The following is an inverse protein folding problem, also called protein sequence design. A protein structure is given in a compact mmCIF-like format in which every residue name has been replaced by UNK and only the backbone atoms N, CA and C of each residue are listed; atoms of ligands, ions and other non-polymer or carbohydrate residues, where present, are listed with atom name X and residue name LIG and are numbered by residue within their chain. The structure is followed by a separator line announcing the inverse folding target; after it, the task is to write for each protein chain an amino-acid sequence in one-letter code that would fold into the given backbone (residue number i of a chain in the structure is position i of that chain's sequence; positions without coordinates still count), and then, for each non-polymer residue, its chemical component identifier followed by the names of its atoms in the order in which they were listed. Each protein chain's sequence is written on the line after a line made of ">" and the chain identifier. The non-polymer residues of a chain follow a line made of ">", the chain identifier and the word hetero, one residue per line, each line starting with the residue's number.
data_IF_664858358130
#
_entry.id   IF_664858358130
#
_cell.length_a   1.000
_cell.length_b   1.000
_cell.length_c   1.000
_cell.angle_alpha   90.00
_cell.angle_beta   90.00
_cell.angle_gamma   90.00
#
_symmetry.space_group_name_H-M   'P 1'
#
loop_
_entity.id
_entity.type
_entity.pdbx_description
1 polymer ?
#
# COMPACT_ATOMS: atom_id res chain seq x y z
N UNK A 1 9.70 -1.53 -11.03
CA UNK A 1 10.28 -0.80 -10.02
C UNK A 1 10.24 -1.77 -8.94
N UNK A 2 11.51 -1.75 -8.22
CA UNK A 2 12.07 -2.90 -7.46
C UNK A 2 11.44 -3.31 -6.04
N UNK A 3 11.22 -1.43 -5.60
CA UNK A 3 10.04 -1.49 -4.29
C UNK A 3 9.10 0.16 -4.22
N UNK A 4 8.03 0.28 -4.09
CA UNK A 4 6.92 1.14 -4.79
C UNK A 4 7.59 2.84 -3.27
N UNK A 5 8.55 1.96 -2.42
CA UNK A 5 8.74 2.76 -1.30
C UNK A 5 10.15 3.09 -1.62
N UNK A 6 11.10 3.28 -2.44
CA UNK A 6 12.78 3.15 -2.62
C UNK A 6 12.95 4.31 -2.80
N UNK A 7 11.88 5.23 -3.00
CA UNK A 7 12.43 7.22 -2.82
C UNK A 7 12.39 7.27 -1.53
N UNK A 8 11.58 6.99 -0.90
CA UNK A 8 10.86 7.39 0.25
C UNK A 8 12.45 6.83 1.57
N UNK A 9 12.94 5.44 1.63
CA UNK A 9 13.89 5.07 1.79
C UNK A 9 15.30 5.65 1.77
N UNK A 10 15.42 5.98 0.54
CA UNK A 10 16.71 6.38 -0.02
C UNK A 10 16.50 8.08 1.03
N UNK A 11 15.63 8.65 0.99
CA UNK A 11 15.42 10.26 1.86
C UNK A 11 15.61 10.33 3.20
N UNK A 12 14.78 9.03 3.61
CA UNK A 12 14.76 9.25 4.68
C UNK A 12 16.65 8.54 5.54
N UNK A 13 16.58 7.31 4.66
CA UNK A 13 18.62 7.33 4.65
C UNK A 13 19.33 8.29 4.96
N UNK A 14 19.38 9.47 4.39
CA UNK A 14 20.30 10.21 4.10
C UNK A 14 19.98 11.21 5.36
N UNK A 15 18.66 11.49 5.42
CA UNK A 15 18.37 12.45 7.00
C UNK A 15 18.69 12.02 8.09
N UNK A 16 19.90 12.08 9.00
CA UNK A 16 20.33 11.61 10.12
C UNK A 16 20.13 12.91 11.04
N UNK A 17 18.44 12.92 11.28
CA UNK A 17 18.34 13.48 12.48
C UNK A 17 16.80 15.08 12.13
N UNK A 18 16.05 14.48 12.29
CA UNK A 18 14.66 14.90 12.14
C UNK A 18 14.27 16.71 13.03
N UNK A 19 15.07 16.20 14.02
CA UNK A 19 15.06 17.36 15.40
C UNK A 19 14.21 16.64 16.09
N UNK A 20 13.33 15.94 15.72
CA UNK A 20 11.98 15.50 16.65
C UNK A 20 11.19 14.15 15.93
N UNK A 21 10.51 13.29 16.89
CA UNK A 21 9.93 12.42 16.13
C UNK A 21 8.64 13.08 15.51
N UNK A 22 8.31 13.77 15.99
CA UNK A 22 6.90 14.59 15.29
C UNK A 22 7.45 15.42 13.66
N UNK A 23 8.53 15.55 13.55
CA UNK A 23 9.24 16.01 12.53
C UNK A 23 9.45 15.38 11.58
N UNK A 24 10.15 14.10 12.11
CA UNK A 24 10.65 12.88 11.50
C UNK A 24 9.12 12.47 10.68
N UNK A 25 8.07 12.13 11.59
CA UNK A 25 6.62 11.87 10.58
C UNK A 25 6.52 12.62 9.64
N UNK A 26 6.16 14.09 9.73
CA UNK A 26 5.86 15.06 8.83
C UNK A 26 6.72 14.49 8.15
N UNK A 27 7.68 14.58 7.82
CA UNK A 27 8.62 15.13 6.74
C UNK A 27 8.56 13.25 6.00
N UNK A 28 8.33 12.16 6.70
CA UNK A 28 8.06 11.16 6.11
C UNK A 28 6.62 10.77 5.11
N UNK A 29 5.88 11.36 5.95
CA UNK A 29 3.95 11.47 5.25
C UNK A 29 4.72 12.72 4.23
N UNK A 30 4.70 13.34 4.11
CA UNK A 30 5.53 14.28 3.10
C UNK A 30 5.93 13.44 1.68
N UNK A 31 6.85 12.68 1.87
CA UNK A 31 7.79 11.67 1.52
C UNK A 31 7.18 10.80 0.47
N UNK A 32 5.91 10.47 1.52
CA UNK A 32 4.73 9.47 0.71
C UNK A 32 3.81 9.96 -0.09
N UNK A 33 3.40 10.78 0.29
CA UNK A 33 2.33 11.58 -0.49
C UNK A 33 2.95 12.30 -1.82
N UNK A 34 4.45 12.66 -1.63
CA UNK A 34 4.43 13.18 -3.41
C UNK A 34 4.91 11.78 -3.94
N UNK A 35 5.58 10.85 -3.35
CA UNK A 35 5.60 9.14 -4.12
C UNK A 35 4.63 9.06 -4.84
N UNK A 36 3.56 9.25 -4.01
CA UNK A 36 1.90 8.35 -4.26
C UNK A 36 1.32 9.40 -5.68
N UNK A 37 1.55 10.27 -5.95
CA UNK A 37 1.37 10.83 -6.65
C UNK A 37 1.85 10.10 -8.16
N UNK A 38 3.46 9.48 -8.31
CA UNK A 38 4.14 8.45 -8.91
C UNK A 38 3.48 7.04 -9.33
N UNK A 39 2.70 7.22 -8.36
CA UNK A 39 2.64 5.43 -7.94
C UNK A 39 1.61 4.66 -8.96
N UNK A 40 1.40 3.74 -9.50
CA UNK A 40 0.54 2.95 -10.19
C UNK A 40 -0.77 2.77 -9.51
N UNK A 41 -1.43 3.34 -9.59
CA UNK A 41 -2.71 2.62 -9.43
C UNK A 41 -3.48 1.39 -9.41
N UNK A 42 -3.45 0.77 -8.41
CA UNK A 42 -5.07 -0.67 -8.50
C UNK A 42 -5.90 -0.17 -9.36
N UNK A 43 -6.15 -1.22 -10.33
CA UNK A 43 -6.98 -0.88 -11.60
C UNK A 43 -8.37 -1.37 -10.69
N UNK A 44 -8.49 -2.14 -9.76
CA UNK A 44 -9.57 -2.45 -9.59
C UNK A 44 -9.64 -2.20 -7.70
N UNK A 45 -9.66 -0.70 -7.33
CA UNK A 45 -9.88 -0.19 -5.82
C UNK A 45 -10.94 -0.86 -5.39
N UNK A 46 -12.33 -1.39 -6.07
CA UNK A 46 -13.64 -1.00 -5.06
C UNK A 46 -13.43 -3.14 -4.73
N UNK A 47 -12.96 -3.72 -5.23
CA UNK A 47 -12.21 -4.97 -4.87
C UNK A 47 -11.11 -4.85 -3.42
N UNK A 48 -10.60 -3.91 -3.74
CA UNK A 48 -9.55 -4.08 -2.21
C UNK A 48 -10.10 -4.73 -0.66
N UNK A 49 -11.09 -4.02 -0.55
CA UNK A 49 -12.59 -4.60 0.86
C UNK A 49 -12.49 -6.13 0.96
N UNK A 50 -12.60 -6.79 -0.65
CA UNK A 50 -12.66 -8.37 -0.71
C UNK A 50 -11.29 -8.90 -0.18
N UNK A 51 -10.35 -8.25 -0.88
CA UNK A 51 -9.14 -8.31 -0.35
C UNK A 51 -9.05 -8.66 1.15
N UNK A 52 -9.16 -7.61 1.42
CA UNK A 52 -8.81 -7.21 2.68
C UNK A 52 -9.64 -8.33 4.12
N UNK A 53 -11.06 -8.83 3.44
CA UNK A 53 -11.69 -9.56 4.27
C UNK A 53 -11.51 -10.83 4.03
N UNK A 54 -10.04 -11.19 3.17
CA UNK A 54 -9.42 -12.84 3.15
C UNK A 54 -10.35 -13.27 2.16
N UNK A 55 -11.07 -12.77 1.20
CA UNK A 55 -11.34 -13.86 -0.22
C UNK A 55 -10.22 -13.81 -1.47
N UNK A 56 -10.66 -14.72 -2.09
CA UNK A 56 -9.73 -15.25 -2.54
C UNK A 56 -9.53 -15.19 -3.87
N UNK A 57 -8.46 -14.40 -4.22
CA UNK A 57 -8.62 -14.13 -6.19
C UNK A 57 -7.60 -15.33 -6.97
N UNK A 58 -7.73 -15.56 -7.92
CA UNK A 58 -6.84 -16.54 -8.89
C UNK A 58 -7.01 -15.74 -10.39
N UNK A 59 -5.84 -15.59 -10.46
CA UNK A 59 -5.52 -14.52 -11.81
C UNK A 59 -6.27 -13.19 -11.98
N UNK A 60 -6.92 -12.43 -10.60
CA UNK A 60 -7.75 -11.55 -10.53
C UNK A 60 -9.19 -11.86 -10.58
N UNK A 61 -9.68 -12.92 -10.57
CA UNK A 61 -10.47 -13.14 -10.46
C UNK A 61 -11.12 -13.47 -9.61
N UNK A 62 -12.70 -13.31 -8.74
CA UNK A 62 -12.94 -13.52 -7.28
C UNK A 62 -13.07 -15.46 -7.64
N UNK A 63 -12.43 -15.63 -6.87
CA UNK A 63 -12.97 -17.21 -6.38
C UNK A 63 -14.22 -17.71 -5.37
N UNK A 64 -15.50 -17.77 -5.98
CA UNK A 64 -16.37 -17.80 -4.96
C UNK A 64 -16.14 -19.24 -4.53
N UNK A 65 -16.19 -19.06 -2.98
CA UNK A 65 -16.47 -21.00 -2.47
C UNK A 65 -17.55 -20.92 -2.35
N UNK A 66 -18.33 -21.83 -3.37
CA UNK A 66 -19.61 -22.52 -3.20
C UNK A 66 -19.58 -23.47 -2.07
N UNK A 67 -19.38 -22.97 -1.25
CA UNK A 67 -20.34 -23.43 0.35
C UNK A 67 -20.50 -22.34 1.52
N UNK A 68 -21.73 -21.56 1.10
CA UNK A 68 -22.78 -21.51 1.87
C UNK A 68 -24.11 -21.90 1.63
N UNK A 69 -24.59 -22.72 1.01
CA UNK A 69 -25.77 -23.37 0.85
C UNK A 69 -25.43 -24.85 1.13
N UNK A 70 -25.29 -25.40 2.13
CA UNK A 70 -25.56 -26.17 2.71
C UNK A 70 -26.06 -26.67 4.67
N UNK A 71 -27.43 -26.61 4.61
CA UNK A 71 -27.75 -26.76 6.02
C UNK A 71 -28.27 -26.14 6.61
#
# INVERSE_FOLDING_TARGET
>A
MESTFSTVKLRTKVTRGAGSPAAALAMVFKLVESAQARWRAINAPHLVALLRSGARFEKGVLVEHGEANAA
#
